data_IF_987405205142
#
_entry.id   IF_987405205142
#
_cell.length_a   1.000
_cell.length_b   1.000
_cell.length_c   1.000
_cell.angle_alpha   90.00
_cell.angle_beta   90.00
_cell.angle_gamma   90.00
#
_symmetry.space_group_name_H-M   'P 1'
#
loop_
_entity.id
_entity.type
_entity.pdbx_description
1 polymer ?
#
# COMPACT_ATOMS: atom_id res chain seq x y z
N UNK A 1 15.57 32.96 -24.55
CA UNK A 1 15.07 31.86 -25.08
C UNK A 1 15.49 30.95 -24.62
N UNK A 2 15.07 29.59 -24.03
CA UNK A 2 15.56 28.64 -23.70
C UNK A 2 15.93 27.46 -24.65
N UNK A 3 17.49 26.96 -25.07
CA UNK A 3 17.72 26.60 -26.15
C UNK A 3 17.07 25.05 -26.07
N UNK A 4 16.58 24.86 -27.38
CA UNK A 4 15.95 23.27 -27.60
C UNK A 4 16.52 21.89 -26.55
N UNK A 5 18.30 22.51 -26.67
CA UNK A 5 19.18 21.40 -25.55
C UNK A 5 18.45 21.60 -23.97
N UNK A 6 18.23 22.87 -23.78
CA UNK A 6 17.63 22.79 -22.48
C UNK A 6 16.67 22.49 -21.88
N UNK A 7 15.65 21.89 -23.05
CA UNK A 7 14.48 21.76 -22.37
C UNK A 7 14.17 20.01 -22.63
N UNK A 8 15.55 19.44 -23.22
CA UNK A 8 15.37 17.66 -23.10
C UNK A 8 16.39 17.87 -22.22
N UNK A 9 17.12 18.60 -22.02
CA UNK A 9 18.03 18.12 -20.50
C UNK A 9 17.00 18.07 -19.06
N UNK A 10 16.02 18.55 -19.18
CA UNK A 10 15.46 18.83 -18.03
C UNK A 10 14.28 17.86 -17.89
N UNK A 11 13.85 17.24 -19.12
CA UNK A 11 12.78 16.47 -19.41
C UNK A 11 13.76 15.15 -19.29
N UNK A 12 14.83 14.89 -19.86
CA UNK A 12 15.50 13.36 -19.29
C UNK A 12 15.56 13.47 -18.00
N UNK A 13 16.16 15.04 -16.97
CA UNK A 13 15.97 14.93 -15.45
C UNK A 13 15.23 14.47 -14.67
N UNK A 14 13.98 14.60 -15.36
CA UNK A 14 12.62 14.56 -14.63
C UNK A 14 11.95 13.42 -14.64
N UNK A 15 12.49 12.57 -15.62
CA UNK A 15 12.01 11.22 -16.10
C UNK A 15 13.36 9.86 -15.11
N UNK A 16 14.62 10.79 -15.27
CA UNK A 16 15.39 10.19 -14.84
C UNK A 16 15.04 9.83 -13.10
N UNK A 17 14.41 11.01 -12.28
CA UNK A 17 14.02 11.42 -10.86
C UNK A 17 12.51 10.55 -10.85
N UNK A 18 12.03 10.74 -11.81
CA UNK A 18 10.87 9.03 -11.35
C UNK A 18 11.17 8.01 -11.80
N UNK A 19 11.99 7.88 -12.12
CA UNK A 19 12.93 5.92 -12.29
C UNK A 19 13.30 5.42 -10.94
N UNK A 20 14.26 6.90 -9.88
CA UNK A 20 15.33 6.26 -9.02
C UNK A 20 13.85 6.44 -8.17
N UNK A 21 12.93 6.80 -8.18
CA UNK A 21 11.68 6.68 -6.45
C UNK A 21 10.64 5.37 -7.37
N UNK A 22 10.56 4.96 -8.70
CA UNK A 22 10.24 4.00 -8.64
C UNK A 22 10.88 2.46 -8.27
N UNK A 23 12.04 2.44 -7.60
CA UNK A 23 12.88 1.85 -6.94
C UNK A 23 12.62 1.91 -5.20
N UNK A 24 11.11 2.00 -5.01
CA UNK A 24 11.03 1.60 -3.88
C UNK A 24 10.31 0.21 -3.32
N UNK A 25 11.46 -0.63 -3.31
CA UNK A 25 11.34 -1.70 -3.18
C UNK A 25 11.20 -2.17 -2.03
N UNK A 26 9.96 -1.53 -1.01
CA UNK A 26 10.19 -2.02 0.69
C UNK A 26 10.41 -3.39 0.28
N UNK A 27 10.97 -3.93 0.04
CA UNK A 27 11.20 -5.46 0.38
C UNK A 27 10.87 -5.60 1.97
N UNK A 28 9.94 -5.82 2.37
CA UNK A 28 9.51 -6.53 4.29
C UNK A 28 10.54 -7.44 3.99
N UNK A 29 11.44 -7.34 3.95
CA UNK A 29 12.44 -8.13 4.46
C UNK A 29 12.34 -9.35 5.69
N UNK A 30 11.30 -10.27 5.20
CA UNK A 30 11.62 -11.36 6.48
C UNK A 30 13.36 -11.83 6.06
N UNK A 31 13.88 -11.27 6.98
CA UNK A 31 15.11 -11.58 7.40
C UNK A 31 15.50 -13.19 7.76
N UNK A 32 15.90 -14.06 7.10
CA UNK A 32 15.73 -15.89 7.46
C UNK A 32 17.56 -16.02 6.47
N UNK A 33 18.71 -15.40 7.23
CA UNK A 33 19.37 -16.76 7.02
C UNK A 33 21.01 -16.60 8.18
N UNK A 34 20.97 -17.25 9.01
CA UNK A 34 21.83 -17.41 9.91
C UNK A 34 21.79 -18.91 10.04
N UNK A 35 22.87 -20.17 9.65
CA UNK A 35 22.71 -21.75 10.16
C UNK A 35 22.99 -21.34 11.76
N UNK A 36 22.68 -21.58 12.74
CA UNK A 36 23.03 -22.20 14.08
C UNK A 36 21.85 -22.87 14.65
N UNK A 37 22.24 -24.13 15.32
CA UNK A 37 21.28 -25.19 15.98
C UNK A 37 20.91 -24.51 17.18
N UNK A 38 19.78 -24.33 17.62
CA UNK A 38 18.94 -23.83 18.90
C UNK A 38 17.60 -23.77 19.32
N UNK A 39 17.14 -24.93 19.32
CA UNK A 39 15.19 -24.61 19.79
C UNK A 39 14.70 -23.89 19.37
N UNK A 40 13.63 -24.43 18.41
CA UNK A 40 12.22 -23.69 18.10
C UNK A 40 11.24 -23.47 18.83
N UNK A 41 11.51 -22.68 20.23
CA UNK A 41 10.38 -21.77 20.34
C UNK A 41 9.72 -21.13 19.77
N UNK A 42 8.97 -21.51 18.91
CA UNK A 42 7.71 -20.86 18.28
C UNK A 42 6.94 -19.57 19.16
N UNK A 43 8.06 -18.56 19.47
CA UNK A 43 7.56 -17.55 19.29
C UNK A 43 6.21 -16.62 18.88
N UNK A 44 5.01 -17.29 18.95
CA UNK A 44 3.90 -16.69 18.26
C UNK A 44 3.68 -15.66 19.13
N UNK A 45 4.37 -14.63 18.13
CA UNK A 45 4.37 -13.07 18.29
C UNK A 45 2.74 -12.46 17.48
N UNK A 46 1.82 -12.99 18.27
CA UNK A 46 0.80 -11.97 18.23
C UNK A 46 0.24 -10.97 17.20
N UNK A 47 0.40 -12.08 16.20
CA UNK A 47 -0.15 -11.18 14.65
C UNK A 47 -1.41 -11.19 14.27
N UNK A 48 -2.25 -10.82 15.51
CA UNK A 48 -3.89 -11.11 14.81
C UNK A 48 -4.25 -9.68 15.15
N UNK A 49 -3.91 -8.70 14.59
CA UNK A 49 -4.65 -7.39 14.17
C UNK A 49 -5.12 -7.66 12.62
N UNK A 50 -4.33 -8.18 11.92
CA UNK A 50 -4.67 -8.65 10.46
C UNK A 50 -5.21 -9.88 10.38
N UNK A 51 -6.26 -10.29 9.01
CA UNK A 51 -6.61 -11.95 8.76
C UNK A 51 -5.75 -12.68 7.93
N UNK A 52 -4.93 -11.88 7.15
CA UNK A 52 -3.78 -12.01 6.20
C UNK A 52 -2.80 -11.00 5.82
N UNK A 53 -1.04 -11.08 5.03
CA UNK A 53 -0.45 -10.08 5.36
C UNK A 53 -0.96 -9.03 4.44
N UNK A 54 -2.01 -9.67 3.05
CA UNK A 54 -2.40 -8.72 2.38
C UNK A 54 -2.99 -7.33 2.69
N UNK A 55 -4.22 -7.73 3.38
CA UNK A 55 -4.60 -6.54 4.50
C UNK A 55 -4.15 -6.13 5.25
N UNK A 56 -3.29 -6.42 5.69
CA UNK A 56 -2.24 -5.26 6.28
C UNK A 56 -1.08 -4.47 5.65
N UNK A 57 -0.82 -4.87 4.08
CA UNK A 57 0.00 -4.27 3.35
C UNK A 57 -1.12 -3.32 2.59
N UNK A 58 -2.11 -3.56 2.42
CA UNK A 58 -3.71 -2.88 1.90
C UNK A 58 -3.91 -1.22 3.11
N UNK A 59 -3.87 -1.97 4.39
CA UNK A 59 -3.97 -0.79 5.47
C UNK A 59 -2.64 0.31 5.58
N UNK A 60 -1.47 -0.10 4.78
CA UNK A 60 0.01 0.76 4.91
C UNK A 60 -0.58 1.81 3.85
N UNK A 61 -1.03 0.80 2.98
CA UNK A 61 -1.31 1.90 1.28
C UNK A 61 -2.56 2.67 1.86
N UNK A 62 -3.54 2.34 2.31
CA UNK A 62 -4.76 3.08 2.54
C UNK A 62 -4.00 4.43 3.19
N UNK A 63 -3.72 3.75 4.43
CA UNK A 63 -3.16 5.03 5.30
C UNK A 63 -1.97 6.21 4.67
N UNK A 64 -0.88 5.54 3.60
CA UNK A 64 -0.53 6.50 3.10
C UNK A 64 -1.03 7.26 2.55
N UNK A 65 -2.30 7.08 1.48
CA UNK A 65 -3.02 7.59 0.71
C UNK A 65 -3.92 8.42 1.32
N UNK A 66 -4.73 8.24 2.76
CA UNK A 66 -5.14 9.59 3.38
C UNK A 66 -4.24 10.60 4.02
N UNK A 67 -3.35 10.26 4.00
CA UNK A 67 -2.19 11.43 4.18
C UNK A 67 -2.02 12.37 3.56
N UNK A 68 -2.56 12.10 1.75
CA UNK A 68 -2.18 13.34 0.87
C UNK A 68 -3.94 13.44 0.18
N UNK A 69 -4.85 12.97 1.41
CA UNK A 69 -6.22 13.58 1.18
C UNK A 69 -5.99 15.05 1.52
N UNK A 70 -6.07 15.88 0.86
CA UNK A 70 -6.57 17.28 1.15
C UNK A 70 -7.43 17.85 1.72
N UNK A 71 -7.98 17.29 1.33
CA UNK A 71 -9.97 17.54 1.59
C UNK A 71 -11.07 16.71 1.27
N UNK A 72 -11.60 16.55 2.56
CA UNK A 72 -12.81 15.02 2.36
C UNK A 72 -14.10 15.65 2.94
N UNK A 73 -14.99 16.75 1.90
CA UNK A 73 -15.66 17.17 2.45
C UNK A 73 -17.05 16.49 2.73
N UNK A 74 -16.76 14.80 2.81
CA UNK A 74 -17.77 13.95 2.61
C UNK A 74 -17.67 13.01 3.57
N UNK A 75 -15.99 13.42 4.71
CA UNK A 75 -15.64 12.39 5.83
C UNK A 75 -15.89 10.88 5.04
N UNK A 76 -15.31 10.55 3.43
CA UNK A 76 -15.37 9.26 2.98
C UNK A 76 -14.19 8.05 3.74
N UNK A 77 -13.16 8.98 4.07
CA UNK A 77 -11.86 8.33 4.57
C UNK A 77 -11.86 8.65 6.56
N UNK A 78 -13.05 8.80 6.82
CA UNK A 78 -13.38 9.09 8.95
C UNK A 78 -12.99 7.88 8.97
N UNK A 79 -13.43 6.60 8.61
CA UNK A 79 -13.74 5.27 8.91
C UNK A 79 -12.34 4.29 8.42
N UNK A 80 -11.60 5.16 7.96
CA UNK A 80 -10.17 4.51 7.30
C UNK A 80 -9.04 4.08 8.85
N UNK A 81 -9.52 3.87 10.28
CA UNK A 81 -8.56 3.59 11.57
C UNK A 81 -8.84 2.38 11.57
N UNK A 82 -8.09 1.41 12.57
CA UNK A 82 -7.51 0.10 12.63
C UNK A 82 -7.43 -1.06 11.61
N UNK A 83 -7.50 -2.12 12.01
CA UNK A 83 -7.25 -3.14 11.15
C UNK A 83 -8.56 -3.60 10.17
N UNK A 84 -9.46 -3.30 10.23
CA UNK A 84 -10.71 -3.83 9.41
C UNK A 84 -10.50 -3.25 8.18
N UNK A 85 -9.70 -3.23 7.58
CA UNK A 85 -9.89 -2.57 6.25
C UNK A 85 -10.78 -2.99 5.40
N UNK A 86 -11.65 -3.91 5.30
CA UNK A 86 -12.70 -4.51 4.79
C UNK A 86 -13.94 -3.42 4.92
N UNK A 87 -13.76 -3.01 6.21
CA UNK A 87 -14.93 -1.97 6.24
C UNK A 87 -14.69 -0.83 6.52
N UNK A 88 -13.69 -0.36 5.82
CA UNK A 88 -13.49 0.84 5.28
C UNK A 88 -14.50 1.06 4.39
N UNK A 89 -14.95 2.69 4.15
CA UNK A 89 -15.87 2.89 3.22
C UNK A 89 -15.26 3.41 1.73
N UNK A 90 -16.11 2.23 0.79
CA UNK A 90 -15.62 2.62 -0.68
C UNK A 90 -14.20 1.02 -0.73
N UNK A 91 -13.52 0.79 0.42
CA UNK A 91 -13.36 -0.18 0.13
C UNK A 91 -13.61 -1.88 -0.26
N UNK A 92 -13.30 -2.13 -1.28
CA UNK A 92 -14.21 -3.69 -1.39
C UNK A 92 -13.23 -4.84 -1.28
N UNK A 93 -13.65 -5.80 -0.71
CA UNK A 93 -12.69 -7.10 -0.46
C UNK A 93 -13.72 -8.63 -1.13
N UNK A 94 -12.33 -9.15 -1.99
CA UNK A 94 -13.10 -10.22 -2.79
C UNK A 94 -12.38 -11.09 -2.17
N UNK A 95 -12.61 -12.55 -2.47
CA UNK A 95 -11.71 -13.40 -2.63
C UNK A 95 -11.18 -13.48 -4.19
N UNK A 96 -9.42 -13.95 -4.14
CA UNK A 96 -8.80 -13.87 -5.05
C UNK A 96 -9.37 -15.11 -5.87
N UNK A 97 -8.79 -15.71 -7.34
CA UNK A 97 -9.30 -16.48 -7.87
C UNK A 97 -7.74 -17.94 -7.30
N UNK A 98 -7.18 -17.75 -7.10
CA UNK A 98 -5.61 -18.53 -6.72
C UNK A 98 -5.91 -19.14 -5.57
N UNK A 99 -6.63 -17.96 -4.04
CA UNK A 99 -6.49 -18.95 -3.19
C UNK A 99 -8.19 -18.62 -2.61
N UNK A 100 -8.44 -19.51 -1.70
CA UNK A 100 -10.30 -18.75 -1.83
C UNK A 100 -10.04 -19.06 -0.16
N UNK A 101 -9.18 -18.71 0.47
CA UNK A 101 -9.50 -18.78 1.62
C UNK A 101 -8.82 -17.48 2.71
N UNK A 102 -8.44 -16.94 1.50
CA UNK A 102 -8.35 -15.32 2.36
C UNK A 102 -9.25 -14.33 1.48
N UNK A 103 -9.07 -13.04 2.29
CA UNK A 103 -9.59 -11.88 1.29
C UNK A 103 -8.98 -10.87 1.64
N UNK A 104 -8.66 -10.09 -0.23
CA UNK A 104 -8.41 -9.35 -0.62
C UNK A 104 -8.65 -7.85 -0.71
N UNK A 105 -7.95 -6.64 -0.54
CA UNK A 105 -8.55 -5.34 -1.40
C UNK A 105 -8.52 -5.66 -2.88
N UNK A 106 -9.97 -5.83 -3.89
CA UNK A 106 -10.00 -6.54 -5.14
C UNK A 106 -10.59 -5.19 -5.72
N UNK A 107 -10.92 -3.66 -4.56
CA UNK A 107 -11.71 -2.56 -5.65
C UNK A 107 -11.57 -1.41 -4.38
N UNK A 108 -11.06 0.09 -5.05
CA UNK A 108 -11.69 1.26 -4.42
C UNK A 108 -12.15 1.97 -5.24
N UNK A 109 -13.58 2.35 -4.53
CA UNK A 109 -14.02 3.12 -4.87
C UNK A 109 -14.83 4.08 -4.29
N UNK A 110 -13.40 5.62 -4.56
CA UNK A 110 -13.24 6.74 -4.37
C UNK A 110 -14.40 7.76 -4.84
N UNK A 111 -15.78 7.66 -5.15
CA UNK A 111 -16.42 8.25 -6.14
C UNK A 111 -17.02 9.54 -5.35
N UNK A 112 -16.99 10.68 -5.46
CA UNK A 112 -17.74 12.00 -5.50
C UNK A 112 -17.46 12.72 -7.23
N UNK A 113 -18.50 11.94 -7.86
CA UNK A 113 -18.96 12.15 -9.26
C UNK A 113 -20.54 13.61 -8.72
N UNK A 114 -20.38 14.81 -8.35
CA UNK A 114 -21.06 15.59 -8.80
C UNK A 114 -20.94 16.31 -10.43
N UNK A 115 -21.58 15.77 -11.47
CA UNK A 115 -21.89 16.45 -12.65
C UNK A 115 -22.12 17.83 -12.46
#
# INVERSE_FOLDING_TARGET
MASTTCLHALLILTLHLCFLSNNQAVKHGHSSSTPRSGRHHHHSSSSTAFPNPKLHQAYIALQAWKKVIYSDPYNFTTNWVGPSVCNYKGIYCATPPYDHTIKVVADILATGFHS
#
